data_IF_120406098040
#
_entry.id   IF_120406098040
#
_cell.length_a   1.000
_cell.length_b   1.000
_cell.length_c   1.000
_cell.angle_alpha   90.00
_cell.angle_beta   90.00
_cell.angle_gamma   90.00
#
_symmetry.space_group_name_H-M   'P 1'
#
loop_
_entity.id
_entity.type
_entity.pdbx_description
1 polymer ?
#
# COMPACT_ATOMS: atom_id res chain seq x y z
N UNK A 1 -4.56 -27.29 5.47
CA UNK A 1 -5.53 -26.79 4.25
C UNK A 1 -5.75 -25.68 4.09
N UNK A 2 -5.16 -24.33 2.99
CA UNK A 2 -5.67 -23.66 2.49
C UNK A 2 -5.80 -23.87 1.04
N UNK A 3 -7.24 -23.56 1.01
CA UNK A 3 -7.72 -23.39 -0.59
C UNK A 3 -6.76 -22.77 -0.98
N UNK A 4 -6.14 -22.89 -2.31
CA UNK A 4 -5.61 -21.20 -3.15
C UNK A 4 -7.12 -20.58 -3.46
N UNK A 5 -7.69 -19.79 -2.50
CA UNK A 5 -8.50 -18.31 -3.22
C UNK A 5 -7.41 -18.30 -4.88
N UNK A 6 -7.47 -18.41 -5.94
CA UNK A 6 -6.88 -18.15 -7.22
C UNK A 6 -8.43 -16.99 -7.24
N UNK A 7 -7.63 -16.05 -6.90
CA UNK A 7 -8.25 -14.47 -6.90
C UNK A 7 -7.59 -14.08 -8.43
N UNK A 8 -8.43 -14.79 -9.33
CA UNK A 8 -8.61 -14.20 -10.74
C UNK A 8 -8.43 -12.56 -10.64
N UNK A 9 -7.36 -12.42 -10.79
CA UNK A 9 -7.78 -10.25 -10.78
C UNK A 9 -7.41 -10.21 -12.02
N UNK A 10 -7.71 -10.57 -13.33
CA UNK A 10 -8.15 -10.32 -14.48
C UNK A 10 -9.52 -10.11 -14.65
N UNK A 11 -9.97 -10.77 -13.69
CA UNK A 11 -11.59 -10.09 -13.54
C UNK A 11 -11.86 -9.32 -13.25
N UNK A 12 -12.26 -8.47 -13.62
CA UNK A 12 -12.19 -6.81 -13.19
C UNK A 12 -14.00 -6.79 -12.49
N UNK A 13 -14.39 -7.79 -12.45
CA UNK A 13 -16.14 -7.54 -11.85
C UNK A 13 -15.90 -7.27 -10.61
N UNK A 14 -14.76 -7.58 -9.39
CA UNK A 14 -14.59 -7.23 -8.12
C UNK A 14 -14.38 -5.57 -7.77
N UNK A 15 -14.02 -5.13 -8.89
CA UNK A 15 -13.56 -3.59 -8.88
C UNK A 15 -14.39 -2.53 -9.91
N UNK A 16 -15.83 -3.35 -10.05
CA UNK A 16 -16.81 -2.63 -10.89
C UNK A 16 -17.14 -1.47 -9.61
N UNK A 17 -17.60 -2.09 -8.62
CA UNK A 17 -18.81 -1.38 -7.52
C UNK A 17 -17.48 -0.93 -6.75
N UNK A 18 -16.31 -0.62 -6.55
CA UNK A 18 -15.13 -0.08 -6.19
C UNK A 18 -15.29 1.57 -6.67
N UNK A 19 -15.94 2.34 -5.81
CA UNK A 19 -15.64 4.03 -6.00
C UNK A 19 -14.65 4.35 -5.51
N UNK A 20 -13.13 4.00 -6.36
CA UNK A 20 -11.47 4.28 -5.63
C UNK A 20 -11.53 5.85 -6.05
N UNK A 21 -12.27 6.34 -6.60
CA UNK A 21 -12.76 7.86 -6.70
C UNK A 21 -12.98 8.62 -5.87
N UNK A 22 -13.64 8.03 -4.52
CA UNK A 22 -14.24 8.76 -3.09
C UNK A 22 -12.52 8.28 -2.26
N UNK A 23 -12.08 7.05 -2.05
CA UNK A 23 -11.13 7.14 -1.44
C UNK A 23 -9.97 7.49 -1.70
N UNK A 24 -9.58 8.62 -0.77
CA UNK A 24 -7.78 8.96 -0.44
C UNK A 24 -6.70 8.33 -0.35
N UNK A 25 -6.91 7.10 0.51
CA UNK A 25 -6.00 5.94 0.78
C UNK A 25 -6.62 4.65 0.54
N UNK A 26 -5.24 4.16 -0.51
CA UNK A 26 -5.09 2.65 -1.25
C UNK A 26 -4.80 1.82 -0.44
N UNK A 27 -5.14 0.92 -0.14
CA UNK A 27 -4.12 -0.24 0.48
C UNK A 27 -3.90 -0.98 0.04
N UNK A 28 -2.66 -1.72 -0.63
CA UNK A 28 -2.41 -2.72 -1.38
C UNK A 28 -1.63 -3.74 -0.13
N UNK A 29 -2.23 -4.86 0.88
CA UNK A 29 -1.53 -5.67 1.09
C UNK A 29 -0.42 -6.57 0.80
N UNK A 30 0.54 -6.89 0.83
CA UNK A 30 1.29 -8.58 0.26
C UNK A 30 1.98 -8.45 1.14
N UNK A 31 1.66 -9.84 0.98
CA UNK A 31 2.82 -11.25 1.90
C UNK A 31 4.22 -12.00 0.93
N UNK A 32 4.95 -12.06 1.65
CA UNK A 32 6.15 -12.36 0.91
C UNK A 32 6.70 -13.07 1.76
N UNK A 33 7.05 -14.39 1.86
CA UNK A 33 7.84 -15.36 2.83
C UNK A 33 7.26 -15.42 4.18
N UNK A 34 5.90 -14.85 4.74
CA UNK A 34 5.40 -15.10 5.92
C UNK A 34 5.22 -13.44 6.31
N UNK A 35 6.63 -12.80 5.77
CA UNK A 35 6.49 -11.29 6.33
C UNK A 35 5.51 -10.47 5.37
N UNK A 36 4.08 -9.83 6.38
CA UNK A 36 3.11 -8.97 5.68
C UNK A 36 4.08 -7.55 5.67
N UNK A 37 3.45 -6.89 4.83
CA UNK A 37 3.62 -5.52 4.38
C UNK A 37 1.86 -4.67 3.73
N UNK A 38 2.29 -3.62 3.35
CA UNK A 38 1.10 -3.01 3.11
C UNK A 38 1.79 -1.72 2.03
N UNK A 39 1.37 -1.47 0.55
CA UNK A 39 1.74 -0.18 0.26
C UNK A 39 0.98 0.09 0.07
N UNK A 40 0.80 1.39 0.83
CA UNK A 40 -0.30 2.44 0.91
C UNK A 40 -0.10 3.69 -0.03
N UNK A 41 -0.94 4.03 -1.05
CA UNK A 41 -0.95 5.35 -1.89
C UNK A 41 -2.28 6.52 -1.45
N UNK A 42 -1.79 7.62 -0.94
CA UNK A 42 -2.01 8.71 -1.02
C UNK A 42 -2.19 9.25 -1.88
N UNK A 43 -3.89 9.14 -2.51
CA UNK A 43 -4.43 10.22 -3.84
C UNK A 43 -4.08 11.56 -3.75
N UNK A 44 -4.64 11.70 -2.37
CA UNK A 44 -5.00 13.55 -2.64
C UNK A 44 -3.01 14.32 -2.44
N UNK A 45 -2.14 13.61 -1.55
CA UNK A 45 -0.83 13.74 -1.10
C UNK A 45 0.33 13.42 -2.55
N UNK A 46 -0.63 12.57 -3.38
CA UNK A 46 0.32 12.62 -5.10
C UNK A 46 1.50 11.97 -3.90
N UNK A 47 1.54 10.60 -3.73
CA UNK A 47 2.93 9.81 -2.79
C UNK A 47 2.34 8.48 -2.43
N UNK A 48 3.14 7.41 -2.38
CA UNK A 48 3.34 6.15 -1.87
C UNK A 48 3.83 5.48 -0.56
N UNK A 49 3.70 5.02 -0.03
CA UNK A 49 4.89 4.35 1.00
C UNK A 49 4.52 3.14 1.22
N UNK A 50 5.47 2.44 2.04
CA UNK A 50 5.17 1.07 1.89
C UNK A 50 5.34 0.73 3.83
N UNK A 51 4.22 0.21 3.92
CA UNK A 51 4.53 0.46 5.99
C UNK A 51 4.90 -1.30 5.65
N UNK A 52 5.83 -1.39 6.70
CA UNK A 52 6.88 -2.53 7.16
C UNK A 52 7.67 -2.49 8.29
N UNK A 53 7.12 -2.96 9.49
CA UNK A 53 7.54 -3.06 10.75
C UNK A 53 8.08 -3.78 11.08
N UNK A 54 9.03 -4.87 10.17
CA UNK A 54 10.56 -5.42 10.13
C UNK A 54 11.54 -4.79 9.91
N UNK A 55 11.23 -3.54 8.44
CA UNK A 55 12.39 -2.94 8.39
C UNK A 55 13.74 -3.33 7.92
N UNK A 56 13.79 -4.25 7.29
CA UNK A 56 15.20 -4.17 6.21
C UNK A 56 15.75 -3.61 6.19
N UNK A 57 17.23 -3.64 6.18
CA UNK A 57 18.42 -2.50 5.86
C UNK A 57 18.52 -2.11 4.02
N UNK A 58 17.92 -2.55 3.58
CA UNK A 58 17.61 -2.28 2.12
C UNK A 58 16.66 -2.37 1.83
N UNK A 59 15.72 -2.03 2.34
CA UNK A 59 13.97 -1.59 2.29
C UNK A 59 13.72 -1.20 1.38
N UNK A 60 14.39 -0.09 0.86
CA UNK A 60 14.19 0.98 -0.08
C UNK A 60 14.25 0.49 -1.55
N UNK A 61 15.82 -0.35 -1.48
CA UNK A 61 16.26 -0.67 -2.87
C UNK A 61 15.04 -2.09 -3.05
N UNK A 62 15.01 -2.97 -2.41
CA UNK A 62 13.86 -4.34 -2.32
C UNK A 62 12.36 -3.70 -2.36
N UNK A 63 11.96 -3.14 -1.80
CA UNK A 63 10.61 -2.88 -2.33
C UNK A 63 9.64 -1.60 -2.98
N UNK A 64 10.57 -0.45 -3.10
CA UNK A 64 10.31 0.66 -3.85
C UNK A 64 9.91 -0.05 -5.50
N UNK A 65 10.96 -0.80 -6.26
CA UNK A 65 10.30 -1.12 -7.54
C UNK A 65 9.14 -2.07 -7.52
N UNK A 66 8.96 -2.73 -6.73
CA UNK A 66 7.82 -3.99 -6.67
C UNK A 66 6.22 -2.31 -6.02
N UNK A 67 6.62 -1.60 -5.46
CA UNK A 67 5.55 -1.08 -4.59
C UNK A 67 5.29 0.09 -5.98
N UNK A 68 6.34 0.86 -6.48
CA UNK A 68 5.79 1.59 -7.89
C UNK A 68 5.30 1.18 -9.17
N UNK A 69 5.20 -0.82 -9.33
CA UNK A 69 4.46 -1.41 -10.55
C UNK A 69 3.24 -1.66 -9.68
N UNK A 70 3.10 -1.40 -8.70
CA UNK A 70 1.61 -1.70 -8.06
C UNK A 70 0.58 -0.59 -7.97
N UNK A 71 1.64 0.73 -7.54
CA UNK A 71 0.90 1.55 -8.22
C UNK A 71 0.54 2.23 -9.49
N UNK A 72 1.66 2.03 -10.30
CA UNK A 72 1.47 1.96 -11.83
C UNK A 72 0.53 1.51 -12.26
N UNK A 73 0.23 -0.03 -12.23
CA UNK A 73 -0.75 -0.36 -12.58
C UNK A 73 -2.38 -0.10 -11.64
N UNK A 74 -1.85 0.38 -10.41
CA UNK A 74 -3.21 0.54 -9.40
C UNK A 74 -4.01 1.96 -10.46
N UNK A 75 -3.08 2.89 -10.50
CA UNK A 75 -3.93 4.20 -11.29
C UNK A 75 -3.76 3.97 -13.00
N UNK A 76 -3.04 3.28 -13.65
CA UNK A 76 -3.51 2.42 -15.02
C UNK A 76 -5.08 2.44 -14.79
N UNK A 77 -5.64 1.28 -14.01
CA UNK A 77 -6.08 0.35 -14.06
C UNK A 77 -7.47 1.59 -14.09
N UNK A 78 -7.51 2.52 -13.00
CA UNK A 78 -8.22 3.57 -12.34
C UNK A 78 -8.58 4.51 -13.08
N UNK A 79 -7.67 5.07 -14.04
CA UNK A 79 -7.71 6.02 -15.61
C UNK A 79 -9.00 5.24 -16.60
N UNK A 80 -8.48 4.08 -16.77
CA UNK A 80 -9.13 3.01 -17.87
C UNK A 80 -10.24 2.35 -17.52
N UNK A 81 -11.20 2.77 -15.99
CA UNK A 81 -11.94 2.49 -15.83
C UNK A 81 -13.06 3.60 -15.18
N UNK A 82 -12.28 4.22 -14.86
CA UNK A 82 -13.16 5.69 -14.90
C UNK A 82 -12.48 6.88 -15.37
N UNK A 83 -13.14 7.14 -16.82
CA UNK A 83 -12.83 8.05 -17.91
C UNK A 83 -12.55 9.53 -17.33
N UNK A 84 -12.74 10.30 -16.63
CA UNK A 84 -13.04 11.74 -16.12
C UNK A 84 -11.63 11.83 -15.46
N UNK A 85 -10.92 11.10 -14.25
CA UNK A 85 -9.52 11.31 -13.90
C UNK A 85 -8.29 11.37 -14.30
N UNK A 86 -7.69 11.72 -15.70
CA UNK A 86 -6.53 11.68 -15.93
C UNK A 86 -5.06 11.41 -14.91
N UNK A 87 -5.42 10.86 -13.71
CA UNK A 87 -4.27 11.03 -12.98
C UNK A 87 -3.29 10.32 -13.31
N UNK A 88 -1.90 10.90 -13.59
CA UNK A 88 -0.51 10.40 -14.33
C UNK A 88 0.22 9.50 -12.97
N UNK A 89 0.64 8.23 -12.79
CA UNK A 89 1.55 7.85 -12.10
C UNK A 89 2.66 8.42 -11.94
N UNK A 90 3.36 9.29 -12.76
CA UNK A 90 4.55 9.70 -12.85
C UNK A 90 4.37 11.11 -11.60
N UNK A 91 3.31 11.71 -11.17
CA UNK A 91 3.08 12.34 -10.20
C UNK A 91 3.65 12.10 -9.01
N UNK A 92 3.50 10.70 -8.25
CA UNK A 92 3.55 9.89 -7.29
C UNK A 92 4.72 9.88 -6.91
N UNK A 93 4.90 10.28 -5.50
CA UNK A 93 6.48 10.00 -5.33
C UNK A 93 6.58 9.47 -4.13
N UNK A 94 7.75 8.57 -3.57
CA UNK A 94 7.89 7.26 -2.82
C UNK A 94 7.99 8.48 -1.60
N UNK A 95 7.84 7.85 -0.50
CA UNK A 95 7.77 8.60 0.95
C UNK A 95 7.98 7.26 1.70
N UNK A 96 9.19 7.96 2.19
CA UNK A 96 9.59 6.69 3.28
C UNK A 96 9.40 7.05 4.44
N UNK A 97 8.89 6.47 5.36
CA UNK A 97 8.05 6.39 6.60
C UNK A 97 8.72 5.48 7.67
N UNK A 98 9.42 6.83 8.87
CA UNK A 98 10.17 6.30 9.77
C UNK A 98 9.14 5.77 10.73
N UNK A 99 9.32 4.61 11.20
CA UNK A 99 8.26 3.88 12.06
C UNK A 99 8.66 2.93 13.08
N UNK A 100 7.92 2.80 14.33
CA UNK A 100 8.36 1.37 15.08
C UNK A 100 8.45 0.02 14.93
N UNK A 101 9.21 0.20 14.99
CA UNK A 101 9.84 -1.47 14.53
C UNK A 101 9.50 -2.51 15.54
N UNK A 102 9.11 -3.53 14.81
CA UNK A 102 8.19 -4.83 15.85
C UNK A 102 9.53 -5.58 16.09
N UNK A 103 9.43 -6.00 17.57
CA UNK A 103 10.07 -6.67 18.71
C UNK A 103 10.49 -8.06 17.94
N UNK A 104 9.61 -8.67 17.64
CA UNK A 104 9.48 -10.43 16.91
C UNK A 104 9.51 -10.51 15.54
N UNK A 105 9.65 -11.41 14.91
CA UNK A 105 9.01 -12.05 13.74
C UNK A 105 8.02 -12.25 13.27
N UNK A 106 6.73 -12.19 14.28
CA UNK A 106 5.14 -13.06 14.10
C UNK A 106 4.80 -11.92 14.06
N UNK A 107 4.80 -10.91 14.61
CA UNK A 107 4.00 -9.52 14.75
C UNK A 107 3.54 -8.66 13.34
N UNK A 108 3.66 -9.51 12.23
CA UNK A 108 3.73 -7.75 11.08
C UNK A 108 2.05 -7.82 10.65
N UNK A 109 1.95 -8.92 10.78
CA UNK A 109 0.31 -8.77 10.09
C UNK A 109 -0.97 -7.88 11.17
N UNK A 110 -0.05 -8.12 12.34
CA UNK A 110 -0.93 -7.28 13.99
C UNK A 110 -0.34 -5.76 13.69
N UNK A 111 0.91 -5.43 13.45
CA UNK A 111 1.34 -4.32 13.52
C UNK A 111 0.60 -3.35 12.01
N UNK A 112 0.54 -4.02 11.00
CA UNK A 112 -0.02 -3.60 9.61
C UNK A 112 -1.45 -2.88 9.89
N UNK A 113 -2.66 -3.99 10.37
CA UNK A 113 -3.66 -3.63 10.84
C UNK A 113 -3.99 -2.69 11.79
N UNK A 114 -2.99 -2.48 12.87
CA UNK A 114 -2.87 -1.43 13.72
C UNK A 114 -2.71 0.03 12.85
N UNK A 115 -1.61 -0.12 11.96
CA UNK A 115 -1.48 0.49 11.14
C UNK A 115 -2.34 1.33 9.91
N UNK A 116 -2.94 0.46 9.51
CA UNK A 116 -4.25 0.63 8.41
C UNK A 116 -5.59 1.12 9.03
N UNK A 117 -5.75 0.94 10.18
CA UNK A 117 -6.32 1.59 10.67
C UNK A 117 -6.45 3.03 11.69
N UNK A 118 -4.95 3.56 12.04
CA UNK A 118 -4.78 4.51 12.52
C UNK A 118 -3.81 5.27 11.29
N UNK A 119 -3.89 4.98 10.16
CA UNK A 119 -2.99 5.74 8.80
C UNK A 119 -4.16 6.97 7.87
N UNK A 120 -4.14 7.84 9.01
CA UNK A 120 -4.83 9.19 7.96
C UNK A 120 -3.88 9.95 7.00
N UNK A 121 -2.87 9.15 6.30
CA UNK A 121 -2.53 9.60 5.51
C UNK A 121 -1.74 11.19 5.63
N UNK A 122 -1.98 11.25 7.47
CA UNK A 122 -1.29 12.52 7.72
C UNK A 122 0.41 12.41 8.24
N UNK A 123 1.22 13.18 7.31
CA UNK A 123 3.10 13.08 8.17
C UNK A 123 2.87 13.86 9.46
N UNK A 124 2.45 13.15 10.47
CA UNK A 124 2.27 13.37 12.20
C UNK A 124 3.99 13.10 12.66
N UNK A 125 4.91 14.18 12.51
CA UNK A 125 6.05 13.99 13.27
C UNK A 125 6.14 13.19 15.05
N UNK A 126 4.72 13.30 15.61
CA UNK A 126 4.79 12.79 16.85
C UNK A 126 4.45 11.12 16.81
N UNK A 127 4.20 10.32 15.64
CA UNK A 127 3.88 9.00 15.40
C UNK A 127 5.73 8.18 15.36
N UNK A 128 6.62 8.99 15.96
CA UNK A 128 7.94 8.22 15.97
C UNK A 128 8.23 7.76 17.50
N UNK A 129 7.53 8.21 18.32
CA UNK A 129 7.79 8.11 19.81
C UNK A 129 6.38 7.59 20.46
N UNK A 130 6.61 6.23 20.21
CA UNK A 130 5.91 5.64 21.11
C UNK A 130 7.15 4.58 21.54
#
# INVERSE_FOLDING_TARGET
>A
YYDKVDLDITNKEWAKNLSFIECNLWFFPYCDNKHYIVICVNIKAERFEVLDSLRHKDFKEYYKPMAERVVKYAINYMNTQFADKTVKWERFTWFNLEKVKQPDDKSCGMYIIRWMRHWEGKYNSALTKD
#
